data_IF_026574114057
#
_entry.id   IF_026574114057
#
_cell.length_a   1.000
_cell.length_b   1.000
_cell.length_c   1.000
_cell.angle_alpha   90.00
_cell.angle_beta   90.00
_cell.angle_gamma   90.00
#
_symmetry.space_group_name_H-M   'P 1'
#
loop_
_entity.id
_entity.type
_entity.pdbx_description
1 polymer ?
#
# COMPACT_ATOMS: atom_id res chain seq x y z
N UNK A 1 -48.19 -8.88 6.00
CA UNK A 1 -47.78 -7.14 5.92
C UNK A 1 -47.58 -7.32 4.46
N UNK A 2 -47.63 -5.87 4.29
CA UNK A 2 -48.03 -5.59 2.80
C UNK A 2 -46.65 -5.39 1.89
N UNK A 3 -46.63 -6.50 0.91
CA UNK A 3 -45.66 -6.56 -0.12
C UNK A 3 -44.69 -5.55 0.00
N UNK A 4 -45.43 -3.80 -0.38
CA UNK A 4 -44.86 -2.73 -0.55
C UNK A 4 -43.84 -2.09 0.06
N UNK A 5 -44.58 -2.67 1.79
CA UNK A 5 -43.80 -2.03 2.99
C UNK A 5 -42.34 -3.24 3.15
N UNK A 6 -42.85 -4.14 2.96
CA UNK A 6 -41.89 -5.67 2.88
C UNK A 6 -39.97 -4.75 1.79
N UNK A 7 -40.98 -4.68 0.57
CA UNK A 7 -39.75 -4.09 -0.06
C UNK A 7 -39.19 -3.10 0.13
N UNK A 8 -39.60 -2.31 0.70
CA UNK A 8 -38.62 -0.58 1.01
C UNK A 8 -37.88 -1.20 2.26
N UNK A 9 -38.54 -1.97 2.86
CA UNK A 9 -37.46 -2.34 3.89
C UNK A 9 -36.55 -2.85 3.72
N UNK A 10 -36.46 -4.02 2.70
CA UNK A 10 -35.17 -4.70 1.79
C UNK A 10 -34.17 -3.67 1.11
N UNK A 11 -34.46 -2.80 0.22
CA UNK A 11 -34.08 -1.97 -0.20
C UNK A 11 -33.20 -0.95 0.70
N UNK A 12 -34.06 -0.73 1.61
CA UNK A 12 -33.76 0.54 2.22
C UNK A 12 -32.60 0.14 3.65
N UNK A 13 -32.54 -2.17 3.45
CA UNK A 13 -31.44 -2.65 4.76
C UNK A 13 -30.32 -2.69 3.12
N UNK A 14 -30.43 -2.88 2.08
CA UNK A 14 -29.50 -3.20 1.23
C UNK A 14 -28.69 -2.31 0.86
N UNK A 15 -29.08 -0.70 1.37
CA UNK A 15 -28.50 0.58 0.75
C UNK A 15 -27.60 0.68 1.58
N UNK A 16 -28.03 0.76 3.36
CA UNK A 16 -27.73 0.94 4.57
C UNK A 16 -26.41 0.00 4.78
N UNK A 17 -26.78 -1.55 4.21
CA UNK A 17 -25.67 -2.52 4.34
C UNK A 17 -24.60 -1.99 3.62
N UNK A 18 -25.14 -2.19 2.22
CA UNK A 18 -23.53 -1.48 1.46
C UNK A 18 -22.95 0.00 1.81
N UNK A 19 -23.74 0.61 2.08
CA UNK A 19 -22.72 2.08 2.35
C UNK A 19 -22.04 1.58 3.25
N UNK A 20 -22.16 0.76 4.11
CA UNK A 20 -21.71 0.79 5.31
C UNK A 20 -20.33 -0.34 5.64
N UNK A 21 -20.39 -1.30 4.49
CA UNK A 21 -19.47 -1.96 3.77
C UNK A 21 -18.52 -1.47 3.11
N UNK A 22 -18.82 -0.11 1.96
CA UNK A 22 -18.30 0.60 1.13
C UNK A 22 -17.42 1.68 2.31
N UNK A 23 -18.07 1.88 3.16
CA UNK A 23 -17.36 2.85 4.41
C UNK A 23 -16.31 1.92 5.20
N UNK A 24 -16.43 0.81 5.36
CA UNK A 24 -15.71 0.10 6.32
C UNK A 24 -14.43 -0.46 5.44
N UNK A 25 -14.95 -0.76 4.14
CA UNK A 25 -13.29 -1.05 3.40
C UNK A 25 -12.37 -0.33 2.85
N UNK A 26 -12.79 0.99 2.90
CA UNK A 26 -12.73 2.08 2.01
C UNK A 26 -11.60 3.59 2.93
N UNK A 27 -12.22 3.47 4.32
CA UNK A 27 -12.29 4.66 5.04
C UNK A 27 -12.05 3.76 6.56
N UNK A 28 -12.29 3.74 7.18
CA UNK A 28 -12.44 3.53 8.88
C UNK A 28 -11.41 2.36 9.48
N UNK A 29 -10.76 2.10 8.31
CA UNK A 29 -9.72 0.80 8.67
C UNK A 29 -8.32 1.25 8.45
N UNK A 30 -8.26 2.55 7.94
CA UNK A 30 -7.00 3.49 7.26
C UNK A 30 -6.35 4.30 8.41
N UNK A 31 -5.67 4.03 8.81
CA UNK A 31 -4.37 5.71 9.18
C UNK A 31 -3.96 6.14 8.29
N UNK A 32 -3.97 7.68 8.14
CA UNK A 32 -3.08 8.32 7.33
C UNK A 32 -1.90 8.78 8.38
N UNK A 33 -0.45 8.42 7.89
CA UNK A 33 0.70 8.98 8.56
C UNK A 33 1.36 10.18 7.61
N UNK A 34 1.31 11.08 7.98
CA UNK A 34 2.35 12.61 7.72
C UNK A 34 3.39 12.73 8.25
N UNK A 35 4.21 13.67 7.17
CA UNK A 35 6.00 14.22 7.95
C UNK A 35 6.70 13.14 8.38
N UNK A 36 6.93 11.66 8.15
CA UNK A 36 7.66 11.10 8.47
C UNK A 36 9.55 11.84 7.74
N UNK A 37 10.23 11.59 8.56
CA UNK A 37 11.94 12.07 8.34
C UNK A 37 12.70 11.11 7.45
N UNK A 38 12.33 9.87 7.75
CA UNK A 38 12.60 9.09 7.46
C UNK A 38 12.34 7.34 7.83
N UNK A 39 12.58 6.36 6.50
CA UNK A 39 11.72 4.91 6.49
C UNK A 39 12.69 4.11 6.89
N UNK A 40 12.95 3.02 7.02
CA UNK A 40 13.46 2.14 7.29
C UNK A 40 13.60 1.41 5.66
N UNK A 41 14.70 0.93 5.52
CA UNK A 41 15.22 -0.10 4.16
C UNK A 41 16.18 -0.79 4.85
N UNK A 42 16.34 -2.20 4.57
CA UNK A 42 17.11 -3.29 4.77
C UNK A 42 18.38 -2.37 6.25
N UNK A 43 17.30 -2.39 6.86
CA UNK A 43 17.72 -2.29 8.54
C UNK A 43 18.53 -0.67 8.61
N UNK A 44 18.36 -0.10 7.40
CA UNK A 44 18.96 1.25 7.79
C UNK A 44 17.86 2.51 7.41
N UNK A 45 18.35 3.41 8.38
CA UNK A 45 17.32 4.59 8.12
C UNK A 45 17.67 5.13 7.26
N UNK A 46 16.52 5.59 6.22
CA UNK A 46 16.54 6.49 5.10
C UNK A 46 15.83 7.52 5.36
N UNK A 47 16.71 8.91 4.93
CA UNK A 47 16.31 10.28 4.82
C UNK A 47 15.10 10.79 3.85
N UNK A 48 13.72 11.04 4.71
CA UNK A 48 13.05 11.68 3.22
C UNK A 48 12.11 12.79 3.43
N UNK A 49 11.78 12.94 2.87
CA UNK A 49 11.00 13.86 3.15
C UNK A 49 9.36 14.30 1.92
N UNK A 50 8.46 14.93 2.19
CA UNK A 50 7.28 15.19 2.22
C UNK A 50 6.24 13.71 2.00
N UNK A 51 6.60 13.08 3.42
CA UNK A 51 6.12 11.76 3.58
C UNK A 51 4.54 11.93 3.26
N UNK A 52 3.65 11.50 2.80
CA UNK A 52 2.05 10.61 3.11
C UNK A 52 2.12 9.28 2.66
N UNK A 53 1.57 8.57 3.81
CA UNK A 53 1.47 7.28 4.17
C UNK A 53 -0.48 7.25 4.09
N UNK A 54 -0.54 5.61 4.22
CA UNK A 54 -1.80 4.78 4.86
C UNK A 54 -1.21 4.15 5.34
N UNK A 55 -1.97 3.18 6.02
CA UNK A 55 -1.82 1.68 6.73
C UNK A 55 -2.72 1.46 7.43
N UNK A 56 -3.04 -0.18 7.44
CA UNK A 56 -4.20 -0.39 8.83
C UNK A 56 -3.77 -1.29 9.20
N UNK A 57 -4.00 -2.22 10.53
CA UNK A 57 -3.29 -3.40 11.26
C UNK A 57 -4.61 -4.52 10.71
N UNK A 58 -5.52 -4.18 9.83
CA UNK A 58 -6.68 -5.33 9.22
C UNK A 58 -5.87 -6.22 8.25
N UNK A 59 -5.08 -5.26 7.72
CA UNK A 59 -4.46 -6.50 6.70
C UNK A 59 -3.04 -5.81 6.16
N UNK A 60 -2.23 -6.78 6.23
CA UNK A 60 -0.61 -6.02 5.63
C UNK A 60 -0.35 -5.35 4.03
N UNK A 61 -1.65 -5.55 3.26
CA UNK A 61 -1.70 -5.51 2.05
C UNK A 61 -1.87 -3.86 2.15
N UNK A 62 -2.35 -3.22 2.86
CA UNK A 62 -2.66 -1.89 3.14
C UNK A 62 -1.82 -0.61 3.08
N UNK A 63 -0.63 -0.87 3.45
CA UNK A 63 0.66 0.03 3.63
C UNK A 63 0.71 0.36 2.32
N UNK A 64 0.86 1.78 2.01
CA UNK A 64 0.81 2.70 0.94
C UNK A 64 1.48 3.51 1.59
N UNK A 65 2.98 4.55 0.37
CA UNK A 65 3.35 5.61 0.92
C UNK A 65 3.87 6.44 -0.52
N UNK A 66 3.77 7.80 0.31
CA UNK A 66 4.39 8.35 -1.26
C UNK A 66 5.80 9.19 -0.85
N UNK A 67 6.63 9.54 -0.97
CA UNK A 67 7.88 10.41 -0.40
C UNK A 67 8.54 11.09 -1.82
N UNK A 68 9.42 11.64 -1.41
CA UNK A 68 10.94 12.59 -1.80
C UNK A 68 12.15 11.59 -1.15
N UNK A 69 13.02 10.91 -1.89
CA UNK A 69 14.46 10.51 -1.21
C UNK A 69 15.12 10.70 -2.41
N UNK A 70 16.72 10.54 -1.63
CA UNK A 70 17.83 10.50 -2.70
C UNK A 70 17.49 9.25 -3.17
N UNK A 71 18.04 9.05 -4.76
CA UNK A 71 18.09 7.88 -5.21
C UNK A 71 19.43 6.79 -4.97
N UNK A 72 20.47 7.58 -4.41
CA UNK A 72 21.54 7.13 -3.76
C UNK A 72 21.47 6.83 -2.70
N UNK A 73 21.12 7.27 -2.17
CA UNK A 73 20.36 6.59 -0.43
C UNK A 73 20.35 5.02 -0.42
N UNK A 74 19.62 4.33 -1.90
CA UNK A 74 18.86 2.91 -1.94
C UNK A 74 20.01 2.18 -3.03
N UNK A 75 21.00 2.53 -3.54
CA UNK A 75 22.05 1.93 -4.39
C UNK A 75 22.04 0.94 -4.00
N UNK A 76 22.56 0.42 -2.61
CA UNK A 76 23.59 -0.62 -1.65
C UNK A 76 21.95 -1.99 -0.70
N UNK A 77 20.67 -1.41 -1.36
CA UNK A 77 19.70 -2.00 -0.58
C UNK A 77 19.49 -3.28 -1.72
N UNK A 78 18.76 -4.24 -1.10
CA UNK A 78 18.96 -5.79 -1.75
C UNK A 78 17.49 -5.63 -2.72
N UNK A 79 17.86 -5.80 -4.19
CA UNK A 79 16.76 -5.89 -5.23
C UNK A 79 15.14 -6.21 -5.05
N UNK A 80 14.35 -5.73 -5.14
CA UNK A 80 12.71 -6.12 -4.79
C UNK A 80 12.59 -7.76 -5.89
N UNK A 81 12.33 -8.58 -5.00
CA UNK A 81 12.02 -9.84 -5.90
C UNK A 81 10.37 -9.66 -6.29
N UNK A 82 10.95 -9.52 -7.66
CA UNK A 82 9.21 -10.09 -8.56
C UNK A 82 7.86 -8.47 -7.76
N UNK A 83 8.53 -6.92 -7.91
CA UNK A 83 8.03 -6.27 -7.06
C UNK A 83 6.37 -5.94 -7.73
N UNK A 84 5.68 -6.23 -7.33
CA UNK A 84 4.08 -5.80 -7.74
C UNK A 84 3.30 -4.49 -6.96
N UNK A 85 3.06 -3.50 -7.04
CA UNK A 85 2.22 -2.35 -6.57
C UNK A 85 1.09 -2.88 -6.21
N UNK A 86 0.35 -2.73 -5.07
CA UNK A 86 -0.97 -3.07 -5.35
C UNK A 86 -1.94 -1.68 -5.29
N UNK A 87 -2.92 -1.58 -5.28
CA UNK A 87 -3.97 -0.21 -5.63
C UNK A 87 -3.90 -0.27 -4.45
N UNK A 88 -4.12 1.28 -4.31
CA UNK A 88 -4.59 2.08 -2.71
C UNK A 88 -6.40 2.68 -3.41
N UNK A 89 -6.50 3.11 -2.65
CA UNK A 89 -8.00 3.95 -2.30
C UNK A 89 -7.50 4.81 -3.23
N UNK A 90 -9.02 5.10 -3.71
CA UNK A 90 -9.26 5.98 -4.68
C UNK A 90 -8.95 7.22 -3.92
N UNK A 91 -9.35 7.71 -2.77
CA UNK A 91 -9.12 8.90 -2.24
C UNK A 91 -7.61 8.86 -1.66
N UNK A 92 -6.73 8.04 -2.25
CA UNK A 92 -5.17 7.97 -1.72
C UNK A 92 -4.39 8.63 -3.41
N UNK A 93 -4.31 9.34 -3.77
CA UNK A 93 -4.07 9.96 -4.90
C UNK A 93 -2.44 10.06 -5.13
N UNK A 94 -1.55 10.00 -4.63
CA UNK A 94 -0.45 9.57 -4.61
C UNK A 94 0.07 8.68 -5.29
N UNK A 95 -0.52 7.37 -4.87
CA UNK A 95 -0.12 5.80 -5.33
C UNK A 95 -0.81 5.31 -6.47
N UNK A 96 0.03 5.62 -7.45
CA UNK A 96 -0.95 4.96 -8.81
C UNK A 96 0.04 3.41 -9.21
N UNK A 97 -0.63 2.88 -8.58
CA UNK A 97 0.19 1.39 -8.62
C UNK A 97 0.46 0.53 -10.40
N UNK A 98 -0.99 1.10 -11.32
CA UNK A 98 -0.57 0.64 -12.40
C UNK A 98 0.23 1.51 -13.51
N UNK A 99 0.62 2.80 -12.66
CA UNK A 99 1.80 3.52 -13.40
C UNK A 99 3.24 3.00 -12.53
N UNK A 100 3.15 2.75 -11.61
CA UNK A 100 4.25 2.42 -11.27
C UNK A 100 5.28 0.81 -11.68
N UNK A 101 4.24 -0.04 -11.98
CA UNK A 101 3.91 -1.22 -12.18
C UNK A 101 4.45 -1.33 -13.76
N UNK A 102 4.32 -0.30 -14.59
CA UNK A 102 4.72 -0.23 -15.54
C UNK A 102 5.58 0.32 -15.97
N UNK A 103 6.41 1.31 -15.14
CA UNK A 103 7.19 2.22 -15.26
C UNK A 103 8.75 1.08 -14.54
N UNK A 104 8.40 0.14 -13.07
CA UNK A 104 9.16 -1.07 -12.89
C UNK A 104 9.50 -1.97 -13.78
N UNK A 105 8.45 -2.48 -14.88
CA UNK A 105 8.62 -3.25 -15.72
C UNK A 105 9.60 -2.57 -16.97
N UNK A 106 9.61 -1.33 -17.34
CA UNK A 106 10.37 -0.62 -18.39
C UNK A 106 11.64 0.05 -17.79
N UNK A 107 12.03 -0.59 -16.42
CA UNK A 107 13.14 0.36 -16.39
C UNK A 107 13.40 1.53 -15.67
N UNK A 108 12.12 2.57 -16.01
CA UNK A 108 11.68 3.97 -15.13
C UNK A 108 12.59 4.45 -13.46
N UNK A 109 11.64 3.30 -13.11
CA UNK A 109 11.76 2.82 -11.71
C UNK A 109 12.57 1.58 -10.93
N UNK A 110 13.25 1.60 -10.24
CA UNK A 110 14.11 0.58 -9.30
C UNK A 110 13.22 0.43 -8.08
N UNK A 111 12.62 -0.80 -8.10
CA UNK A 111 12.66 -1.15 -6.53
C UNK A 111 13.19 -2.21 -6.13
N UNK A 112 13.48 -2.16 -4.75
CA UNK A 112 14.33 -2.55 -3.55
C UNK A 112 13.33 -3.21 -2.15
N UNK A 113 13.88 -4.31 -1.96
CA UNK A 113 13.53 -5.14 -1.00
C UNK A 113 13.55 -4.21 0.52
N UNK A 114 12.90 -3.48 1.27
CA UNK A 114 12.75 -2.76 2.15
C UNK A 114 12.89 -3.34 3.67
N UNK A 115 11.97 -4.72 3.77
CA UNK A 115 12.13 -5.52 4.92
C UNK A 115 11.62 -7.03 4.22
N UNK A 116 12.14 -8.37 5.19
CA UNK A 116 11.04 -9.53 5.20
C UNK A 116 10.17 -9.07 6.36
N UNK A 117 8.60 -9.10 6.63
CA UNK A 117 7.80 -9.60 7.37
C UNK A 117 7.63 -10.39 7.64
N UNK A 118 7.77 -11.50 7.03
CA UNK A 118 7.08 -13.05 7.15
C UNK A 118 7.43 -13.37 8.29
N UNK A 119 6.45 -13.48 9.21
CA UNK A 119 6.06 -14.53 10.81
C UNK A 119 7.15 -15.58 10.31
N UNK A 120 8.39 -15.96 11.10
CA UNK A 120 8.65 -16.68 11.83
C UNK A 120 7.84 -17.90 11.85
N UNK A 121 8.51 -19.05 11.01
CA UNK A 121 7.65 -20.51 10.55
C UNK A 121 6.68 -20.70 9.74
N UNK A 122 6.02 -19.32 9.15
CA UNK A 122 5.31 -19.54 7.58
C UNK A 122 6.06 -20.15 6.66
N UNK A 123 5.56 -20.94 6.23
CA UNK A 123 5.85 -21.62 4.67
C UNK A 123 4.79 -21.57 3.51
N UNK A 124 3.63 -20.93 4.12
CA UNK A 124 2.86 -20.95 2.98
C UNK A 124 2.29 -19.71 2.08
N UNK A 125 3.24 -18.47 2.82
CA UNK A 125 3.46 -17.24 2.00
C UNK A 125 4.60 -16.30 2.71
N UNK A 126 4.73 -15.35 2.17
CA UNK A 126 4.93 -14.23 2.90
C UNK A 126 4.87 -12.81 2.73
N UNK A 127 5.35 -12.30 3.38
CA UNK A 127 4.57 -10.30 3.80
C UNK A 127 6.55 -9.58 3.19
N UNK A 128 6.36 -9.25 2.36
CA UNK A 128 7.18 -8.21 1.48
C UNK A 128 7.15 -6.65 1.76
N UNK A 129 7.96 -6.05 2.49
CA UNK A 129 7.97 -4.42 2.37
C UNK A 129 8.77 -4.17 1.30
N UNK A 130 8.07 -3.34 0.15
CA UNK A 130 8.98 -2.81 -1.20
C UNK A 130 9.06 -1.40 -0.91
N UNK A 131 10.04 -0.85 -1.29
CA UNK A 131 10.23 0.67 -2.45
C UNK A 131 10.74 0.65 -3.26
N UNK A 132 9.83 1.88 -3.95
CA UNK A 132 10.46 1.82 -5.50
C UNK A 132 11.06 3.27 -5.62
N UNK A 133 11.85 3.77 -6.31
CA UNK A 133 12.58 5.16 -6.80
C UNK A 133 12.32 5.70 -7.82
N UNK A 134 11.90 6.83 -8.71
CA UNK A 134 12.42 7.17 -9.56
C UNK A 134 13.86 8.05 -9.69
N UNK A 135 14.56 8.09 -10.82
CA UNK A 135 15.67 8.83 -10.83
C UNK A 135 15.84 10.55 -10.61
N UNK A 136 13.95 10.85 -10.60
CA UNK A 136 14.15 12.29 -10.06
C UNK A 136 13.65 12.20 -8.45
N UNK A 137 14.00 11.40 -8.02
CA UNK A 137 13.66 11.43 -6.21
C UNK A 137 12.29 10.85 -6.04
N UNK A 138 11.36 10.72 -6.73
CA UNK A 138 10.24 10.30 -6.01
C UNK A 138 10.33 8.40 -5.99
N UNK A 139 9.36 8.89 -4.59
CA UNK A 139 9.76 7.15 -4.07
C UNK A 139 8.63 6.42 -3.45
N UNK A 140 8.57 5.40 -3.59
CA UNK A 140 6.89 4.94 -3.27
C UNK A 140 6.93 3.66 -2.21
N UNK A 141 6.52 3.06 -1.53
CA UNK A 141 6.75 2.30 -0.14
C UNK A 141 4.88 1.43 -0.57
N UNK A 142 5.64 0.08 -0.28
CA UNK A 142 3.74 -0.66 -0.55
C UNK A 142 3.82 -2.06 0.26
N UNK A 143 3.13 -2.79 1.00
CA UNK A 143 3.41 -4.26 1.08
C UNK A 143 3.05 -5.19 1.18
N UNK A 144 3.12 -6.00 0.38
CA UNK A 144 3.04 -7.05 -0.49
C UNK A 144 2.75 -8.72 0.46
N UNK A 145 1.34 -8.92 0.99
CA UNK A 145 1.26 -10.07 1.52
C UNK A 145 1.01 -11.58 0.48
N UNK A 146 2.00 -12.39 -0.28
CA UNK A 146 1.67 -13.51 -1.22
C UNK A 146 1.42 -14.73 -0.31
N UNK A 147 0.90 -15.29 -1.21
CA UNK A 147 0.25 -16.82 -1.27
C UNK A 147 1.58 -17.56 -2.18
N UNK A 148 2.34 -18.70 -1.90
CA UNK A 148 2.59 -19.79 -2.45
C UNK A 148 2.27 -20.55 -3.07
#
# INVERSE_FOLDING_TARGET
MNGRLFMSLFVGFALIFGAALWYFQLYAYYEEVEGLESIEVAGREIPVSDYRGIDADTSPNKLRGCFTVDPDALVDAPPGPDPDPLIAPDWFHCFDAETLARDLQAGRAVAYLAADETPEGAVEYEILRFVAVYPDGRGYLWRHYRAE
#
